data_IF_809829234750
#
_entry.id   IF_809829234750
#
_cell.length_a   1.000
_cell.length_b   1.000
_cell.length_c   1.000
_cell.angle_alpha   90.00
_cell.angle_beta   90.00
_cell.angle_gamma   90.00
#
_symmetry.space_group_name_H-M   'P 1'
#
loop_
_entity.id
_entity.type
_entity.pdbx_description
1 polymer ?
#
# COMPACT_ATOMS: atom_id res chain seq x y z
N UNK A 1 13.89 -19.88 14.33
CA UNK A 1 14.03 -19.19 13.34
C UNK A 1 12.84 -19.02 12.41
N UNK A 2 12.88 -17.82 11.68
CA UNK A 2 12.01 -17.85 10.46
C UNK A 2 11.43 -18.93 9.64
N UNK A 3 10.56 -19.05 9.29
CA UNK A 3 10.10 -20.15 8.36
C UNK A 3 10.76 -20.17 6.93
N UNK A 4 10.43 -18.76 6.66
CA UNK A 4 11.31 -18.52 5.22
C UNK A 4 12.82 -18.56 5.46
N UNK A 5 13.47 -18.89 6.65
CA UNK A 5 15.31 -18.78 6.68
C UNK A 5 15.12 -17.55 5.98
N UNK A 6 14.71 -16.40 5.63
CA UNK A 6 15.51 -14.75 5.94
C UNK A 6 15.82 -14.88 7.20
N UNK A 7 17.04 -13.26 6.97
CA UNK A 7 16.94 -12.97 7.70
C UNK A 7 16.36 -11.84 8.28
N UNK A 8 16.34 -11.56 9.92
CA UNK A 8 15.21 -10.84 10.40
C UNK A 8 14.97 -9.33 9.79
N UNK A 9 16.02 -8.82 9.57
CA UNK A 9 15.58 -7.61 8.77
C UNK A 9 16.07 -7.56 6.67
N UNK A 10 15.62 -9.33 6.43
CA UNK A 10 15.30 -9.39 5.20
C UNK A 10 14.13 -8.88 4.33
N UNK A 11 13.90 -8.63 3.41
CA UNK A 11 12.54 -8.23 2.81
C UNK A 11 12.45 -9.84 1.79
N UNK A 12 11.16 -10.10 1.54
CA UNK A 12 10.82 -10.42 0.95
C UNK A 12 11.38 -10.34 -0.85
N UNK A 13 11.58 -11.29 -2.10
CA UNK A 13 11.71 -10.45 -3.03
C UNK A 13 10.70 -9.97 -3.66
N UNK A 14 10.76 -8.16 -4.04
CA UNK A 14 9.69 -7.44 -4.38
C UNK A 14 9.92 -7.52 -6.03
N UNK A 15 8.76 -7.31 -6.47
CA UNK A 15 8.62 -6.47 -8.18
C UNK A 15 7.00 -5.40 -8.13
N UNK A 16 7.70 -4.73 -8.83
CA UNK A 16 6.68 -3.97 -9.50
C UNK A 16 6.61 -3.53 -10.71
N UNK A 17 5.60 -4.79 -11.75
CA UNK A 17 5.48 -4.74 -13.29
C UNK A 17 4.50 -3.43 -13.43
N UNK A 18 4.95 -2.47 -14.27
CA UNK A 18 4.03 -1.30 -14.44
C UNK A 18 3.33 -1.61 -15.72
N UNK A 19 2.11 -1.03 -16.17
CA UNK A 19 1.33 -0.83 -17.86
C UNK A 19 0.85 -2.34 -17.90
N UNK A 20 0.70 -2.76 -16.95
CA UNK A 20 0.12 -4.37 -17.05
C UNK A 20 -1.65 -4.32 -17.35
N UNK A 21 -2.47 -3.24 -17.40
CA UNK A 21 -3.99 -3.01 -17.77
C UNK A 21 -3.91 -2.13 -18.64
N UNK A 22 -4.56 -2.72 -20.15
CA UNK A 22 -4.48 -1.68 -20.86
C UNK A 22 -5.25 0.00 -20.66
N UNK A 23 -6.66 -0.62 -20.38
CA UNK A 23 -7.76 0.73 -20.03
C UNK A 23 -7.22 1.67 -18.82
N UNK A 24 -6.56 1.40 -18.13
CA UNK A 24 -6.46 2.52 -16.78
C UNK A 24 -5.43 3.35 -17.26
N UNK A 25 -5.16 4.22 -16.86
CA UNK A 25 -4.10 5.32 -17.26
C UNK A 25 -2.63 5.16 -15.81
N UNK A 26 -2.71 4.43 -15.10
CA UNK A 26 -1.65 4.05 -14.24
C UNK A 26 -2.28 2.73 -13.77
N UNK A 27 -1.42 1.54 -14.09
CA UNK A 27 -1.30 0.44 -13.35
C UNK A 27 0.10 -0.55 -12.50
N UNK A 28 0.15 -0.91 -11.61
CA UNK A 28 0.89 -1.76 -10.94
C UNK A 28 0.60 -3.08 -10.45
N UNK A 29 1.52 -4.14 -11.57
CA UNK A 29 1.34 -5.87 -10.55
C UNK A 29 2.50 -6.08 -9.70
N UNK A 30 1.97 -5.55 -8.22
CA UNK A 30 3.04 -5.43 -7.22
C UNK A 30 3.45 -7.09 -6.15
N UNK A 31 4.12 -7.42 -6.30
CA UNK A 31 4.38 -8.54 -5.81
C UNK A 31 5.38 -8.48 -4.23
N UNK A 32 4.70 -9.04 -3.19
CA UNK A 32 5.73 -9.23 -2.31
C UNK A 32 6.22 -10.76 -2.11
N UNK A 33 7.23 -11.47 -2.22
CA UNK A 33 7.30 -13.10 -2.45
C UNK A 33 5.68 -13.67 -2.92
N UNK A 34 4.93 -14.10 -2.30
CA UNK A 34 3.81 -14.89 -2.33
C UNK A 34 2.81 -13.91 -2.53
N UNK A 35 2.43 -12.18 -2.26
CA UNK A 35 1.55 -11.60 -1.95
C UNK A 35 1.80 -10.91 -3.39
N UNK A 36 0.89 -10.93 -3.87
CA UNK A 36 0.71 -10.28 -5.35
C UNK A 36 -0.76 -9.66 -5.14
N UNK A 37 -0.41 -8.13 -5.64
CA UNK A 37 -1.62 -7.34 -5.60
C UNK A 37 -1.86 -6.54 -7.17
N UNK A 38 -3.08 -6.54 -7.49
CA UNK A 38 -3.04 -5.94 -8.88
C UNK A 38 -3.73 -4.90 -8.58
N UNK A 39 -2.79 -3.36 -8.95
CA UNK A 39 -3.38 -1.61 -8.43
C UNK A 39 -3.26 -1.13 -9.83
N UNK A 40 -4.89 -0.68 -10.30
CA UNK A 40 -4.68 0.02 -10.72
C UNK A 40 -5.22 1.82 -10.27
N UNK A 41 -5.09 2.61 -11.07
CA UNK A 41 -5.31 3.99 -11.06
C UNK A 41 -6.19 4.53 -12.08
N UNK A 42 -6.73 5.16 -11.79
CA UNK A 42 -8.54 5.59 -12.84
C UNK A 42 -8.39 7.35 -12.75
N UNK A 43 -8.04 8.40 -13.79
CA UNK A 43 -8.84 9.39 -13.83
C UNK A 43 -10.24 9.39 -13.61
N UNK A 44 -10.88 10.69 -13.11
CA UNK A 44 -12.25 10.52 -12.89
C UNK A 44 -12.45 12.04 -13.42
N UNK A 45 -13.22 12.77 -13.99
CA UNK A 45 -13.60 14.12 -14.23
C UNK A 45 -14.67 14.65 -13.42
N UNK A 46 -14.83 13.74 -12.15
CA UNK A 46 -16.37 13.64 -11.44
C UNK A 46 -15.38 14.16 -9.88
N UNK A 47 -15.57 15.00 -9.23
CA UNK A 47 -15.55 15.10 -7.74
C UNK A 47 -16.39 14.46 -6.85
N UNK A 48 -16.05 14.10 -5.90
CA UNK A 48 -17.90 14.10 -4.79
C UNK A 48 -18.26 15.40 -5.00
N UNK A 49 -19.55 15.50 -4.48
CA UNK A 49 -20.28 16.57 -4.32
C UNK A 49 -19.40 17.62 -3.33
N UNK A 50 -19.37 16.97 -2.41
CA UNK A 50 -18.52 17.89 -1.37
C UNK A 50 -17.27 18.76 -1.48
N UNK A 51 -16.83 18.49 -2.62
CA UNK A 51 -15.71 18.86 -3.22
C UNK A 51 -15.48 19.92 -3.85
N UNK A 52 -16.80 19.68 -4.83
CA UNK A 52 -16.81 20.89 -5.96
C UNK A 52 -16.76 21.85 -5.51
N UNK A 53 -16.18 22.75 -6.66
CA UNK A 53 -16.00 24.52 -6.39
C UNK A 53 -14.98 24.51 -5.16
N UNK A 54 -14.08 24.05 -4.37
CA UNK A 54 -12.88 24.16 -3.97
C UNK A 54 -11.51 24.10 -4.35
N UNK A 55 -11.44 24.23 -6.08
CA UNK A 55 -10.22 24.23 -6.60
C UNK A 55 -9.30 23.28 -6.10
N UNK A 56 -9.54 22.15 -5.58
CA UNK A 56 -8.88 20.96 -5.20
C UNK A 56 -9.56 19.50 -5.42
N UNK A 57 -8.33 18.93 -6.24
CA UNK A 57 -8.76 17.21 -6.61
C UNK A 57 -8.91 16.11 -5.34
N UNK A 58 -9.09 15.03 -5.47
CA UNK A 58 -8.96 14.00 -4.38
C UNK A 58 -8.65 12.76 -5.23
N UNK A 59 -8.03 11.89 -4.21
CA UNK A 59 -7.21 10.68 -4.63
C UNK A 59 -8.31 10.03 -3.61
N UNK A 60 -8.67 8.31 -3.56
CA UNK A 60 -9.15 7.80 -2.86
C UNK A 60 -8.58 6.16 -3.45
N UNK A 61 -9.09 5.36 -2.70
CA UNK A 61 -8.65 4.10 -2.99
C UNK A 61 -9.96 2.77 -2.53
N UNK A 62 -10.30 2.09 -3.10
CA UNK A 62 -10.66 0.95 -3.00
C UNK A 62 -10.63 -0.47 -3.13
N UNK A 63 -10.32 -1.66 -2.32
CA UNK A 63 -10.07 -2.59 -2.04
C UNK A 63 -9.94 -3.90 -1.97
N UNK A 64 -9.97 -5.36 -2.45
CA UNK A 64 -10.40 -6.16 -2.76
C UNK A 64 -9.76 -7.57 -2.50
N UNK A 65 -10.32 -8.57 -2.18
CA UNK A 65 -9.71 -9.89 -2.14
C UNK A 65 -10.55 -10.89 -3.01
N UNK A 66 -9.60 -11.48 -4.14
CA UNK A 66 -10.38 -12.46 -5.21
C UNK A 66 -10.53 -13.74 -4.01
N UNK A 67 -11.87 -14.28 -4.51
CA UNK A 67 -12.28 -15.52 -3.28
C UNK A 67 -11.12 -16.13 -2.99
N UNK A 68 -10.47 -16.62 -3.81
CA UNK A 68 -9.10 -17.59 -4.40
C UNK A 68 -8.02 -17.00 -4.33
N UNK A 69 -7.83 -15.60 -3.25
CA UNK A 69 -6.55 -15.00 -2.59
C UNK A 69 -5.56 -15.62 -1.99
N UNK A 70 -6.77 -16.40 -0.79
CA UNK A 70 -6.02 -17.00 0.13
C UNK A 70 -6.18 -18.87 -0.32
N UNK A 71 -6.19 -19.57 0.51
CA UNK A 71 -5.71 -21.28 0.43
C UNK A 71 -7.53 -21.87 0.83
N UNK A 72 -8.15 -21.23 1.45
CA UNK A 72 -9.68 -21.34 0.95
C UNK A 72 -10.40 -20.44 0.10
N UNK A 73 -11.15 -20.80 0.03
CA UNK A 73 -12.23 -19.94 -0.70
C UNK A 73 -13.19 -18.61 -0.15
N UNK A 74 -13.11 -18.01 -0.38
CA UNK A 74 -13.73 -16.59 0.38
C UNK A 74 -15.07 -15.95 -0.46
N UNK A 75 -16.35 -15.67 0.23
CA UNK A 75 -17.14 -15.03 -0.72
C UNK A 75 -16.97 -13.80 -0.97
N UNK A 76 -17.30 -13.20 -2.13
CA UNK A 76 -17.50 -11.99 -2.35
C UNK A 76 -18.23 -11.50 -1.82
N UNK A 77 -17.52 -9.69 -1.48
CA UNK A 77 -18.34 -9.32 -0.82
C UNK A 77 -19.92 -8.32 -1.37
N UNK A 78 -19.42 -8.26 -3.02
CA UNK A 78 -20.15 -7.85 -3.69
C UNK A 78 -21.49 -9.02 -3.54
N UNK A 79 -21.39 -9.98 -3.32
CA UNK A 79 -22.54 -10.79 -3.57
C UNK A 79 -22.91 -11.01 -2.38
N UNK A 80 -22.07 -10.25 -0.76
CA UNK A 80 -22.84 -10.54 0.61
C UNK A 80 -23.34 -8.91 0.14
N UNK A 81 -23.56 -8.04 -0.19
CA UNK A 81 -23.92 -6.80 -0.40
C UNK A 81 -23.67 -5.67 0.87
N UNK A 82 -22.60 -5.71 1.21
CA UNK A 82 -21.56 -5.41 2.16
C UNK A 82 -20.30 -5.49 2.37
N UNK A 83 -19.37 -4.61 2.49
CA UNK A 83 -18.13 -4.65 2.28
C UNK A 83 -17.43 -4.87 4.36
N UNK A 84 -16.49 -5.76 4.36
CA UNK A 84 -16.35 -6.28 5.59
C UNK A 84 -15.30 -4.71 6.19
N UNK A 85 -15.53 -4.61 7.77
CA UNK A 85 -14.86 -3.71 8.60
C UNK A 85 -13.59 -3.56 8.11
N UNK A 86 -12.63 -4.55 7.72
CA UNK A 86 -11.23 -4.83 7.42
C UNK A 86 -11.21 -4.06 5.68
N UNK A 87 -11.76 -4.60 4.52
CA UNK A 87 -12.34 -3.65 4.04
C UNK A 87 -12.25 -2.14 3.66
N UNK A 88 -13.31 -1.77 4.12
CA UNK A 88 -13.24 -0.37 4.75
C UNK A 88 -12.15 0.15 5.30
N UNK A 89 -11.34 0.16 6.23
CA UNK A 89 -10.37 0.10 6.88
C UNK A 89 -9.06 -0.17 6.12
N UNK A 90 -9.06 -0.69 5.42
CA UNK A 90 -7.66 -0.51 4.32
C UNK A 90 -7.96 0.26 3.16
N UNK A 91 -8.94 0.43 2.49
CA UNK A 91 -9.45 1.25 1.40
C UNK A 91 -9.33 2.87 2.04
N UNK A 92 -9.65 3.38 3.57
CA UNK A 92 -9.35 4.47 4.12
C UNK A 92 -8.13 4.63 4.38
N UNK A 93 -7.38 3.67 4.57
CA UNK A 93 -5.62 3.80 5.03
C UNK A 93 -5.06 4.25 3.55
N UNK A 94 -5.00 3.47 2.09
CA UNK A 94 -4.63 3.49 1.47
C UNK A 94 -4.74 5.07 0.53
N UNK A 95 -6.35 5.12 0.66
CA UNK A 95 -6.35 6.71 0.34
C UNK A 95 -5.45 8.00 1.04
N UNK A 96 -5.99 7.69 2.35
CA UNK A 96 -5.18 8.50 3.29
C UNK A 96 -3.50 8.94 3.05
N UNK A 97 -2.63 7.87 3.33
CA UNK A 97 -1.49 7.67 2.25
C UNK A 97 -1.07 7.93 1.46
N UNK A 98 -2.06 7.77 0.44
CA UNK A 98 -1.75 8.34 -1.14
C UNK A 98 -1.58 10.29 -1.06
N UNK A 99 -3.51 10.82 -0.50
CA UNK A 99 -3.15 11.83 -0.40
C UNK A 99 -2.04 12.81 0.44
N UNK A 100 -2.00 12.17 1.42
CA UNK A 100 -0.28 12.79 2.23
C UNK A 100 0.60 13.16 1.24
N UNK A 101 1.26 12.72 -0.07
CA UNK A 101 2.07 12.61 -0.96
C UNK A 101 1.61 13.53 -2.26
N UNK A 102 0.35 13.47 -2.31
CA UNK A 102 -0.06 14.49 -3.22
C UNK A 102 -0.67 15.93 -3.17
N UNK A 103 -0.09 16.62 -3.84
CA UNK A 103 -0.64 18.04 -3.76
C UNK A 103 -2.11 18.47 -4.34
N UNK A 104 -3.31 18.39 -4.17
CA UNK A 104 -4.14 18.36 -4.61
C UNK A 104 -5.10 19.45 -4.95
N UNK A 105 -4.71 20.64 -4.65
CA UNK A 105 -4.52 21.86 -5.20
C UNK A 105 -3.79 22.03 -6.40
N UNK A 106 -2.87 21.37 -7.01
CA UNK A 106 -2.26 21.19 -8.26
C UNK A 106 -2.66 19.91 -9.42
N UNK A 107 -3.48 19.13 -8.59
CA UNK A 107 -3.84 18.10 -9.50
C UNK A 107 -5.28 18.86 -9.94
N UNK A 108 -5.93 19.60 -9.43
CA UNK A 108 -7.31 20.48 -9.54
C UNK A 108 -8.43 19.44 -9.74
N UNK A 109 -9.90 20.02 -9.99
CA UNK A 109 -11.04 19.40 -9.57
C UNK A 109 -10.99 17.99 -10.63
N UNK A 110 -10.59 17.21 -10.10
CA UNK A 110 -10.24 15.72 -10.63
C UNK A 110 -10.15 15.04 -9.15
N UNK A 111 -10.91 13.48 -9.63
CA UNK A 111 -10.77 12.88 -8.75
C UNK A 111 -9.81 11.62 -9.64
N UNK A 112 -9.10 11.24 -8.86
CA UNK A 112 -8.37 9.77 -8.89
C UNK A 112 -8.88 8.27 -8.00
N UNK A 113 -8.94 7.59 -8.60
CA UNK A 113 -9.63 6.15 -7.83
C UNK A 113 -8.16 4.88 -7.43
N UNK A 114 -7.93 4.58 -7.03
CA UNK A 114 -7.34 3.67 -7.06
C UNK A 114 -7.84 2.42 -6.59
N UNK A 115 -7.71 1.42 -7.20
CA UNK A 115 -8.41 0.21 -7.46
C UNK A 115 -7.14 -0.93 -6.65
N UNK A 116 -7.13 -1.59 -5.93
CA UNK A 116 -6.32 -2.82 -5.59
C UNK A 116 -7.21 -4.45 -5.15
N UNK A 117 -6.69 -4.90 -6.03
CA UNK A 117 -7.19 -5.95 -6.23
C UNK A 117 -6.36 -7.35 -5.86
N UNK A 118 -6.45 -7.63 -4.49
CA UNK A 118 -5.36 -8.75 -3.74
C UNK A 118 -5.50 -10.19 -4.48
N UNK A 119 -4.74 -10.56 -5.69
CA UNK A 119 -5.08 -12.19 -6.53
C UNK A 119 -4.45 -13.30 -5.88
N UNK A 120 -3.16 -12.83 -5.00
CA UNK A 120 -2.89 -13.74 -3.88
C UNK A 120 -2.13 -13.11 -2.43
N UNK A 121 -2.56 -14.17 -1.37
CA UNK A 121 -2.43 -13.28 -0.01
C UNK A 121 -1.18 -14.23 0.51
N UNK A 122 -0.52 -13.67 1.04
CA UNK A 122 0.72 -14.18 2.22
C UNK A 122 1.29 -13.25 2.87
N UNK A 123 0.58 -12.96 3.43
CA UNK A 123 0.74 -11.18 4.32
C UNK A 123 1.19 -10.15 3.87
N UNK A 124 0.91 -9.54 4.77
CA UNK A 124 1.39 -7.69 3.99
C UNK A 124 0.30 -7.25 3.02
N UNK A 125 -0.73 -7.41 2.51
CA UNK A 125 -1.72 -7.14 1.60
C UNK A 125 -2.01 -5.61 1.68
N UNK A 126 -1.83 -5.03 2.59
CA UNK A 126 -2.24 -3.91 2.56
C UNK A 126 -1.29 -2.93 2.46
N UNK A 127 -0.04 -3.48 2.32
CA UNK A 127 1.17 -2.60 2.74
C UNK A 127 1.68 -3.32 1.23
N UNK A 128 1.75 -4.00 1.02
CA UNK A 128 1.62 -4.53 -0.46
C UNK A 128 0.94 -3.31 -1.95
N UNK A 129 -0.37 -3.48 -1.40
CA UNK A 129 -1.57 -2.55 -1.58
C UNK A 129 -0.61 -0.84 -2.09
N UNK A 130 -0.27 -0.52 -0.48
CA UNK A 130 -0.01 1.06 -0.74
C UNK A 130 1.05 1.31 -1.56
N UNK A 131 1.92 0.25 -1.23
CA UNK A 131 3.81 0.31 -2.03
C UNK A 131 3.02 0.40 -3.88
N UNK A 132 2.27 -0.48 -3.85
CA UNK A 132 1.68 -0.62 -5.48
C UNK A 132 1.31 0.51 -6.16
N UNK A 133 -0.11 0.99 -5.16
CA UNK A 133 -0.69 2.47 -5.16
C UNK A 133 0.09 3.34 -5.90
N UNK A 134 1.40 4.25 -5.34
CA UNK A 134 2.06 4.65 -5.28
C UNK A 134 2.48 4.90 -6.60
N UNK A 135 2.88 3.57 -7.24
CA UNK A 135 3.29 3.48 -8.81
C UNK A 135 2.34 3.52 -9.83
N UNK A 136 1.03 2.98 -9.67
CA UNK A 136 0.24 3.31 -10.28
C UNK A 136 -0.59 4.68 -10.40
N UNK A 137 -0.25 5.54 -9.37
CA UNK A 137 -0.86 6.65 -9.19
C UNK A 137 0.80 7.43 -9.86
N UNK A 138 1.92 7.24 -9.98
CA UNK A 138 2.79 7.90 -10.54
C UNK A 138 2.62 8.08 -12.11
N UNK A 139 1.94 6.45 -12.70
CA UNK A 139 1.90 6.68 -13.88
C UNK A 139 0.96 7.07 -14.80
N UNK A 140 -0.22 7.41 -13.76
CA UNK A 140 -1.38 8.40 -14.10
C UNK A 140 -1.26 9.57 -14.05
N UNK A 141 -0.55 10.05 -12.89
CA UNK A 141 0.07 11.88 -12.89
C UNK A 141 0.98 11.81 -14.12
N UNK A 142 1.80 11.03 -14.73
CA UNK A 142 2.60 11.49 -15.76
C UNK A 142 1.41 11.09 -17.36
N UNK A 143 0.92 9.97 -17.02
CA UNK A 143 -0.51 10.24 -18.11
C UNK A 143 -0.85 11.36 -18.86
N UNK A 144 -1.35 12.15 -17.54
CA UNK A 144 -1.88 13.51 -17.48
C UNK A 144 -0.84 14.50 -17.62
N UNK A 145 0.17 14.50 -17.05
CA UNK A 145 1.27 15.23 -17.63
C UNK A 145 1.71 15.32 -19.38
N UNK A 146 1.53 14.44 -19.59
CA UNK A 146 1.90 14.07 -21.18
C UNK A 146 0.75 14.74 -22.03
N UNK A 147 -0.53 14.71 -21.56
CA UNK A 147 -1.44 15.19 -22.17
C UNK A 147 -1.69 16.71 -21.99
N UNK A 148 -0.87 17.18 -21.13
CA UNK A 148 -0.97 18.95 -20.56
C UNK A 148 -2.02 18.98 -19.68
N UNK A 149 -2.57 18.02 -19.55
CA UNK A 149 -3.85 18.46 -18.07
C UNK A 149 -3.15 18.99 -16.93
N UNK A 150 -2.63 18.80 -16.40
CA UNK A 150 -1.49 19.57 -15.40
C UNK A 150 -0.28 19.86 -15.93
N UNK A 151 -0.22 20.81 -14.93
CA UNK A 151 1.24 21.75 -15.74
C UNK A 151 2.55 21.44 -14.30
N UNK A 152 1.78 21.46 -12.77
CA UNK A 152 2.44 21.57 -11.65
C UNK A 152 3.46 19.62 -11.15
N UNK A 153 4.38 19.67 -10.17
CA UNK A 153 4.39 18.07 -9.68
C UNK A 153 3.69 18.40 -9.13
N UNK A 154 2.72 17.37 -8.76
CA UNK A 154 1.60 16.34 -8.43
C UNK A 154 1.92 15.49 -7.05
N UNK A 155 3.03 14.97 -7.38
CA UNK A 155 3.64 14.01 -6.47
C UNK A 155 4.82 14.86 -6.03
N UNK A 156 4.25 15.07 -4.44
CA UNK A 156 5.68 16.22 -3.20
C UNK A 156 6.66 14.57 -2.85
N UNK A 157 6.21 13.39 -2.78
CA UNK A 157 7.21 12.28 -2.08
C UNK A 157 6.64 10.71 -2.56
N UNK A 158 7.75 10.12 -2.48
CA UNK A 158 7.37 8.40 -2.18
C UNK A 158 6.46 8.12 -0.75
N UNK A 159 5.12 7.26 -1.53
CA UNK A 159 5.40 6.30 0.56
C UNK A 159 4.63 4.94 -0.03
N UNK A 160 5.67 4.64 1.03
CA UNK A 160 6.21 2.70 0.95
C UNK A 160 4.71 2.27 2.33
N UNK A 161 5.01 1.62 2.52
CA UNK A 161 4.33 0.32 3.62
C UNK A 161 5.27 -0.83 3.74
N UNK A 162 4.95 -1.18 4.91
CA UNK A 162 6.19 -2.50 5.69
C UNK A 162 4.93 -3.19 6.54
N UNK A 163 4.87 -4.26 6.89
CA UNK A 163 4.48 -5.04 7.73
C UNK A 163 6.00 -5.57 8.93
N UNK A 164 5.81 -5.22 10.21
CA UNK A 164 6.98 -5.92 11.07
C UNK A 164 6.54 -6.20 12.60
N UNK A 165 7.02 -7.72 12.90
CA UNK A 165 6.49 -8.20 14.66
C UNK A 165 7.17 -8.49 14.66
N UNK A 166 6.96 -8.67 15.76
CA UNK A 166 7.85 -9.42 17.11
C UNK A 166 7.66 -11.15 16.87
N UNK A 167 8.45 -11.93 16.26
CA UNK A 167 8.24 -13.54 16.24
C UNK A 167 9.48 -14.84 16.88
N UNK A 168 9.01 -15.46 17.53
CA UNK A 168 9.88 -15.65 18.58
C UNK A 168 10.44 -15.17 19.30
N UNK A 169 9.85 -13.58 19.78
CA UNK A 169 10.65 -12.69 20.67
C UNK A 169 11.58 -12.37 20.10
N UNK A 170 11.81 -11.73 18.63
CA UNK A 170 12.95 -11.05 17.79
C UNK A 170 11.97 -10.41 17.02
N UNK A 171 12.27 -9.10 16.95
CA UNK A 171 12.05 -7.81 15.76
C UNK A 171 12.19 -8.79 14.22
N UNK A 172 11.36 -8.37 13.78
CA UNK A 172 11.69 -9.18 12.03
C UNK A 172 10.58 -8.14 10.95
N UNK A 173 11.27 -8.10 10.03
CA UNK A 173 10.85 -7.52 8.57
C UNK A 173 10.14 -8.19 7.71
N UNK A 174 8.92 -7.32 6.98
CA UNK A 174 7.71 -7.87 6.56
C UNK A 174 7.72 -9.61 6.49
N UNK A 175 6.29 -9.82 7.64
CA UNK A 175 5.81 -11.14 7.67
C UNK A 175 5.33 -11.75 6.24
N UNK A 176 5.90 -12.77 6.37
CA UNK A 176 4.86 -13.95 5.05
C UNK A 176 3.49 -14.15 6.36
N UNK A 177 2.44 -15.26 5.66
CA UNK A 177 1.20 -15.47 6.37
C UNK A 177 1.68 -16.36 7.24
N UNK A 178 2.77 -17.09 7.34
CA UNK A 178 3.34 -18.22 8.37
C UNK A 178 3.90 -17.79 9.58
N UNK A 179 4.37 -16.46 9.40
CA UNK A 179 5.07 -15.83 10.68
C UNK A 179 3.98 -14.85 10.93
N UNK A 180 2.54 -13.83 10.33
CA UNK A 180 2.24 -12.91 10.99
C UNK A 180 1.18 -13.94 11.95
N UNK A 181 0.61 -15.21 10.95
CA UNK A 181 -0.32 -15.86 12.09
C UNK A 181 -0.10 -16.58 13.08
N UNK A 182 1.07 -16.57 13.54
CA UNK A 182 2.02 -16.66 15.08
C UNK A 182 3.02 -15.87 15.47
N UNK A 183 2.67 -14.42 15.27
CA UNK A 183 3.65 -13.65 15.56
C UNK A 183 2.93 -13.07 16.99
N UNK A 184 4.02 -12.42 18.30
CA UNK A 184 3.30 -12.30 19.14
C UNK A 184 3.03 -10.45 19.05
N UNK A 185 3.63 -10.02 17.91
CA UNK A 185 3.33 -8.42 18.06
C UNK A 185 3.06 -8.68 16.03
N UNK A 186 2.20 -7.93 15.47
CA UNK A 186 1.80 -7.33 14.33
C UNK A 186 1.76 -5.93 14.12
N UNK A 187 2.32 -5.52 13.70
CA UNK A 187 2.48 -3.40 13.25
C UNK A 187 2.66 -3.57 11.42
N UNK A 188 2.12 -2.52 11.57
CA UNK A 188 1.86 -2.05 10.02
C UNK A 188 3.21 -0.56 10.17
N UNK A 189 3.61 -0.20 9.24
CA UNK A 189 4.15 1.02 9.23
C UNK A 189 4.19 1.82 7.88
N UNK A 190 3.58 3.09 7.45
CA UNK A 190 3.20 3.50 6.44
C UNK A 190 4.76 4.87 6.54
N UNK A 191 5.21 5.11 5.66
CA UNK A 191 6.30 6.12 5.34
C UNK A 191 6.40 7.05 4.33
N UNK A 192 6.64 8.39 4.36
CA UNK A 192 7.37 8.98 3.25
C UNK A 192 8.69 8.75 2.74
N UNK A 193 9.25 8.83 1.85
CA UNK A 193 10.44 8.83 1.02
C UNK A 193 11.62 9.80 1.61
N UNK A 194 11.26 10.35 2.45
CA UNK A 194 12.37 10.85 3.59
C UNK A 194 11.93 10.27 4.64
N UNK A 195 11.27 9.23 4.65
CA UNK A 195 11.41 8.73 6.39
C UNK A 195 10.10 9.33 7.47
N UNK A 196 9.44 10.00 6.97
CA UNK A 196 8.38 10.55 8.08
C UNK A 196 7.14 9.79 8.12
N UNK A 197 6.91 9.63 8.96
CA UNK A 197 5.86 8.85 10.01
C UNK A 197 4.80 9.09 8.97
N UNK A 198 3.62 8.55 8.68
CA UNK A 198 2.03 8.73 7.70
C UNK A 198 1.41 8.09 8.54
N UNK A 199 1.50 6.60 9.44
CA UNK A 199 0.61 6.20 9.96
C UNK A 199 1.40 4.66 10.57
N UNK A 200 0.96 4.50 11.84
CA UNK A 200 1.33 3.14 12.67
C UNK A 200 0.02 2.02 13.00
N UNK A 201 -0.15 1.23 12.72
CA UNK A 201 -0.82 0.27 13.49
C UNK A 201 0.06 -0.89 14.07
N UNK A 202 0.07 -1.12 15.35
CA UNK A 202 0.36 -2.57 15.82
C UNK A 202 -0.43 -2.86 17.20
N UNK A 203 -0.47 -4.24 17.04
CA UNK A 203 -1.57 -4.69 17.94
C UNK A 203 -0.38 -6.08 18.65
N UNK A 204 -1.12 -6.34 19.60
CA UNK A 204 -0.39 -7.33 20.36
C UNK A 204 -1.32 -8.15 20.61
N UNK A 205 -0.75 -9.68 19.85
CA UNK A 205 -1.49 -10.49 20.16
C UNK A 205 -1.47 -11.60 21.14
N UNK A 206 -0.69 -11.44 21.83
CA UNK A 206 -0.70 -12.13 23.03
C UNK A 206 0.15 -11.04 24.45
N UNK A 207 1.20 -11.24 24.54
CA UNK A 207 1.66 -10.40 25.58
C UNK A 207 2.02 -8.45 25.27
N UNK A 208 1.95 -7.75 25.89
CA UNK A 208 1.96 -6.32 25.20
C UNK A 208 3.36 -6.25 24.99
N UNK A 209 3.68 -5.21 23.45
CA UNK A 209 5.30 -5.18 23.69
C UNK A 209 6.13 -3.96 24.26
N UNK A 210 6.95 -4.11 24.30
CA UNK A 210 7.79 -2.64 25.33
C UNK A 210 7.88 -1.84 24.49
N UNK A 211 8.38 -1.01 24.84
CA UNK A 211 8.49 0.80 23.97
C UNK A 211 10.09 -0.04 23.12
N UNK A 212 10.61 -0.49 23.96
CA UNK A 212 12.27 -1.01 23.44
C UNK A 212 11.92 -1.39 21.64
N UNK A 213 10.91 -2.91 21.79
CA UNK A 213 10.21 -3.30 20.88
C UNK A 213 10.01 -2.67 19.94
N UNK A 214 9.24 -1.68 20.08
CA UNK A 214 8.82 -0.69 19.13
C UNK A 214 9.21 -0.18 18.42
N UNK A 215 10.52 0.67 19.01
CA UNK A 215 11.94 1.24 18.48
C UNK A 215 12.42 0.30 17.96
N UNK A 216 12.46 -0.77 18.07
CA UNK A 216 13.22 -1.35 17.35
C UNK A 216 12.04 -2.37 15.85
N UNK A 217 10.98 -2.27 15.81
CA UNK A 217 10.00 -2.48 14.64
C UNK A 217 10.00 -0.72 13.84
N UNK A 218 10.39 0.14 14.65
CA UNK A 218 10.54 1.56 13.75
C UNK A 218 12.29 1.28 13.07
N UNK A 219 12.98 0.91 13.73
CA UNK A 219 14.21 1.05 12.93
C UNK A 219 14.23 -0.43 11.78
N UNK A 220 13.17 -1.08 12.12
CA UNK A 220 13.03 -2.45 10.77
C UNK A 220 12.28 -1.41 9.90
N UNK A 221 11.03 -0.97 10.00
CA UNK A 221 10.29 -0.48 9.27
C UNK A 221 10.84 0.23 7.99
N UNK A 222 11.98 1.61 9.24
CA UNK A 222 12.67 2.57 8.01
C UNK A 222 13.81 1.98 7.17
N UNK A 223 13.89 0.63 7.36
CA UNK A 223 15.42 -0.04 6.21
C UNK A 223 14.20 -0.53 5.07
N UNK A 224 13.02 -1.13 5.75
CA UNK A 224 12.18 -1.78 4.37
C UNK A 224 11.86 -0.66 3.67
N UNK A 225 11.08 0.10 4.35
CA UNK A 225 10.58 0.91 3.23
C UNK A 225 11.78 2.32 2.40
N UNK A 226 12.87 2.15 3.05
CA UNK A 226 13.72 2.76 1.88
C UNK A 226 13.97 1.85 0.98
N UNK A 227 14.57 0.61 0.99
CA UNK A 227 14.24 -0.19 -0.03
C UNK A 227 12.97 -0.41 -1.13
N UNK A 228 11.74 -0.20 -0.63
CA UNK A 228 10.86 -0.22 -1.33
C UNK A 228 11.03 1.18 -1.88
N UNK A 229 11.18 2.69 -1.35
CA UNK A 229 11.13 3.41 -1.99
C UNK A 229 12.38 3.56 -3.58
N UNK A 230 12.86 2.83 -3.24
CA UNK A 230 14.51 2.94 -3.90
C UNK A 230 14.14 2.04 -5.44
N UNK A 231 12.83 0.81 -4.66
CA UNK A 231 12.44 0.02 -6.05
C UNK A 231 11.82 0.77 -6.74
N UNK A 232 10.35 1.66 -6.19
CA UNK A 232 9.71 2.58 -6.64
C UNK A 232 10.15 3.60 -7.38
N UNK A 233 11.57 3.64 -7.53
CA UNK A 233 12.08 5.09 -8.24
C UNK A 233 12.58 4.48 -9.67
N UNK A 234 13.39 3.12 -9.10
CA UNK A 234 13.39 2.28 -10.37
C UNK A 234 12.56 1.95 -11.01
N UNK A 235 11.78 1.45 -10.91
CA UNK A 235 10.15 1.57 -11.84
C UNK A 235 9.71 2.39 -12.30
N UNK A 236 9.70 3.93 -11.75
CA UNK A 236 8.86 4.99 -12.76
C UNK A 236 10.21 5.55 -13.63
N UNK A 237 11.69 5.27 -13.43
CA UNK A 237 12.32 5.69 -14.22
C UNK A 237 12.63 5.33 -15.62
#
# INVERSE_FOLDING_TARGET
>A
MRPSRRAPDELRPVTLERGVVKYAEGSCLVKFGDTHVLVTATLEDRLPPWLKGQGRGWVTAEYGMLPRATSERTRREAAAGKQSGRTVEIQRLIGRSLRTIVDLEALGERQITVDCDVLQADGGTRTASITGAWVALADCINWMKTRNMIKANVMRDNVAAISCGIYQGKPVLDLDYAEDSEAETDANFVMTGDGRIIEVQGTAEREPFTQDEFLALIALAQKGIARLVDLQKLAVA
#
